data_IF_709522336145
#
_entry.id   IF_709522336145
#
_cell.length_a   1.000
_cell.length_b   1.000
_cell.length_c   1.000
_cell.angle_alpha   90.00
_cell.angle_beta   90.00
_cell.angle_gamma   90.00
#
_symmetry.space_group_name_H-M   'P 1'
#
loop_
_entity.id
_entity.type
_entity.pdbx_description
1 polymer ?
#
# COMPACT_ATOMS: atom_id res chain seq x y z
N UNK A 1 25.18 5.39 -18.41
CA UNK A 1 24.13 5.45 -17.20
C UNK A 1 23.27 4.22 -17.79
N UNK A 2 23.09 3.46 -16.77
CA UNK A 2 22.39 1.88 -16.40
C UNK A 2 21.22 2.36 -16.18
N UNK A 3 20.58 1.45 -17.64
CA UNK A 3 19.17 1.77 -17.61
C UNK A 3 18.61 0.63 -17.15
N UNK A 4 18.41 0.84 -15.70
CA UNK A 4 17.56 -0.22 -14.66
C UNK A 4 16.58 -0.86 -15.35
N UNK A 5 16.79 -1.89 -16.16
CA UNK A 5 15.73 -2.74 -16.52
C UNK A 5 15.36 -3.54 -15.90
N UNK A 6 14.92 -3.47 -13.95
CA UNK A 6 14.25 -4.31 -12.97
C UNK A 6 12.81 -3.65 -13.33
N UNK A 7 12.18 -5.07 -13.59
CA UNK A 7 10.88 -4.98 -13.31
C UNK A 7 10.11 -3.84 -12.06
N UNK A 8 9.69 -2.65 -12.40
CA UNK A 8 9.24 -1.64 -11.56
C UNK A 8 8.55 -2.39 -10.62
N UNK A 9 9.34 -2.54 -9.43
CA UNK A 9 8.84 -3.27 -8.12
C UNK A 9 7.42 -2.24 -7.70
N UNK A 10 6.17 -3.55 -7.38
CA UNK A 10 5.10 -3.59 -7.51
C UNK A 10 5.08 -2.17 -6.21
N UNK A 11 4.46 -1.03 -6.01
CA UNK A 11 3.75 -0.25 -4.96
C UNK A 11 2.93 -0.58 -3.80
N UNK A 12 3.36 -0.62 -2.51
CA UNK A 12 2.30 -1.78 -1.88
C UNK A 12 1.69 -0.27 -1.10
N UNK A 13 0.41 -0.14 -0.70
CA UNK A 13 -0.43 0.76 0.21
C UNK A 13 0.47 0.24 1.81
N UNK A 14 0.57 1.80 2.50
CA UNK A 14 0.55 2.18 4.03
C UNK A 14 -1.33 1.54 4.50
N UNK A 15 -1.41 1.38 5.30
CA UNK A 15 -2.65 0.92 6.47
C UNK A 15 -2.81 2.45 7.77
N UNK A 16 -3.22 2.92 8.13
CA UNK A 16 -3.85 3.81 9.31
C UNK A 16 -2.85 3.91 10.06
N UNK A 17 -2.25 2.62 10.52
CA UNK A 17 -1.21 2.16 11.47
C UNK A 17 0.29 2.41 10.87
N UNK A 18 0.63 2.75 9.25
CA UNK A 18 1.65 3.11 9.16
C UNK A 18 2.61 1.50 8.75
N UNK A 19 1.64 0.32 8.44
CA UNK A 19 2.31 -0.87 8.06
C UNK A 19 1.54 -1.27 6.76
N UNK A 20 2.28 -1.71 6.01
CA UNK A 20 1.94 -2.59 4.49
C UNK A 20 0.87 -3.34 4.85
N UNK A 21 -0.07 -2.88 4.02
CA UNK A 21 -1.73 -2.86 4.05
C UNK A 21 -1.97 -4.56 3.65
N UNK A 22 -0.95 -5.14 2.34
CA UNK A 22 -1.64 -6.81 2.06
C UNK A 22 0.13 -7.54 3.33
N UNK A 23 0.65 -6.90 3.96
CA UNK A 23 1.81 -7.54 4.74
C UNK A 23 2.23 -7.03 6.15
N UNK A 24 1.24 -7.15 6.59
CA UNK A 24 1.38 -5.88 8.23
C UNK A 24 2.08 -6.99 8.81
N UNK A 25 3.22 -6.87 9.34
CA UNK A 25 4.14 -7.54 10.09
C UNK A 25 5.23 -6.34 10.76
N UNK A 26 5.99 -5.77 10.95
CA UNK A 26 6.76 -4.74 11.90
C UNK A 26 6.31 -3.30 11.12
N UNK A 27 6.72 -2.20 11.69
CA UNK A 27 6.53 -0.70 11.29
C UNK A 27 7.53 -0.42 11.03
N UNK A 28 8.71 -0.33 11.46
CA UNK A 28 9.95 -0.55 11.39
C UNK A 28 10.61 -1.01 9.54
N UNK A 29 9.70 -1.74 9.24
CA UNK A 29 9.94 -3.14 8.16
C UNK A 29 8.91 -1.78 6.92
N UNK A 30 8.04 -1.49 7.19
CA UNK A 30 6.86 -0.66 6.46
C UNK A 30 7.30 0.57 6.32
N UNK A 31 8.09 1.26 7.15
CA UNK A 31 8.48 2.97 7.23
C UNK A 31 9.79 2.40 6.28
N UNK A 32 10.76 1.35 6.29
CA UNK A 32 11.48 1.55 5.46
C UNK A 32 11.19 1.14 4.42
N UNK A 33 10.22 0.35 4.18
CA UNK A 33 9.76 0.06 2.65
C UNK A 33 9.25 1.53 1.98
N UNK A 34 8.36 2.37 2.67
CA UNK A 34 8.08 2.98 2.43
C UNK A 34 9.74 4.62 1.76
N UNK A 35 10.12 4.50 2.68
CA UNK A 35 12.13 5.14 2.67
C UNK A 35 11.97 4.83 1.05
N UNK A 36 12.06 3.29 0.40
CA UNK A 36 12.42 3.32 -0.15
C UNK A 36 11.92 3.19 -1.70
N UNK A 37 10.27 3.99 -1.71
CA UNK A 37 9.46 4.09 -1.97
C UNK A 37 8.61 2.78 -2.67
N UNK A 38 8.92 1.32 -2.11
CA UNK A 38 7.90 0.72 -1.98
C UNK A 38 6.75 0.67 -1.39
N UNK A 39 6.39 1.32 -0.10
CA UNK A 39 5.60 1.65 0.04
C UNK A 39 5.10 3.33 -0.06
N UNK A 40 3.44 3.38 0.08
CA UNK A 40 3.14 4.78 0.07
C UNK A 40 1.92 4.70 0.75
N UNK A 41 1.64 5.82 1.58
CA UNK A 41 -0.18 6.51 1.63
C UNK A 41 -0.83 6.32 0.62
N UNK A 42 0.09 6.97 -0.47
CA UNK A 42 -0.95 7.37 -1.66
C UNK A 42 -1.82 6.71 -2.36
N UNK A 43 -2.71 6.12 -1.96
CA UNK A 43 -3.99 5.00 -2.76
C UNK A 43 -3.51 5.07 -4.29
N UNK A 44 -3.62 6.31 -5.23
CA UNK A 44 -3.44 6.33 -5.94
C UNK A 44 -2.38 5.77 -7.36
N UNK A 45 -1.15 5.69 -6.40
CA UNK A 45 0.28 5.32 -6.30
C UNK A 45 0.23 4.11 -5.96
N UNK A 46 -0.24 3.40 -5.85
CA UNK A 46 -0.32 2.05 -4.95
C UNK A 46 -0.61 0.85 -6.73
N UNK A 47 0.36 -0.08 -7.30
CA UNK A 47 0.30 -0.94 -7.86
C UNK A 47 -0.16 -2.35 -7.40
N UNK A 48 0.51 -3.04 -6.53
CA UNK A 48 0.24 -3.94 -6.03
C UNK A 48 -1.26 -4.68 -6.05
N UNK A 49 -1.86 -5.63 -7.07
CA UNK A 49 -3.38 -5.90 -6.77
C UNK A 49 -3.65 -5.93 -5.25
N UNK A 50 -3.45 -6.93 -4.63
CA UNK A 50 -3.55 -7.44 -3.32
C UNK A 50 -4.21 -5.98 -2.21
N UNK A 51 -2.99 -4.98 -2.24
CA UNK A 51 -3.33 -3.44 -1.51
C UNK A 51 -4.32 -3.24 -2.35
N UNK A 52 -4.26 -2.58 -3.77
CA UNK A 52 -6.07 -2.07 -4.28
C UNK A 52 -7.02 -2.71 -3.84
N UNK A 53 -7.08 -4.05 -4.01
CA UNK A 53 -8.51 -4.95 -3.10
C UNK A 53 -8.86 -4.93 -1.56
N UNK A 54 -8.02 -4.56 -0.84
CA UNK A 54 -7.88 -4.24 0.16
C UNK A 54 -8.50 -3.16 0.68
N UNK A 55 -7.84 -1.68 0.06
CA UNK A 55 -8.52 -0.17 -0.23
C UNK A 55 -9.92 -0.57 -0.51
N UNK A 56 -10.13 -0.92 -2.07
CA UNK A 56 -11.42 -1.26 -2.10
C UNK A 56 -12.28 -1.83 -1.17
N UNK A 57 -12.17 -2.63 -0.41
CA UNK A 57 -12.83 -3.53 0.67
C UNK A 57 -13.34 -2.09 1.71
N UNK A 58 -12.09 -1.71 2.12
CA UNK A 58 -12.04 -0.77 3.19
C UNK A 58 -13.08 0.68 2.80
N UNK A 59 -13.28 0.81 1.44
CA UNK A 59 -14.03 1.91 1.13
C UNK A 59 -15.24 1.26 1.26
N UNK A 60 -15.93 0.51 0.63
CA UNK A 60 -16.65 -0.27 0.59
C UNK A 60 -17.73 -0.58 1.98
N UNK A 61 -16.86 -1.01 2.95
CA UNK A 61 -16.96 -1.18 4.78
C UNK A 61 -17.05 0.50 5.15
N UNK A 62 -16.68 1.37 4.90
CA UNK A 62 -16.64 2.75 5.19
C UNK A 62 -17.79 3.18 4.91
N UNK A 63 -18.47 3.41 3.34
CA UNK A 63 -19.61 3.32 2.71
C UNK A 63 -20.80 2.80 3.80
N UNK A 64 -21.05 1.65 3.74
CA UNK A 64 -21.86 0.63 4.80
C UNK A 64 -22.01 1.39 5.93
N UNK A 65 -21.01 1.68 6.76
CA UNK A 65 -21.03 2.11 8.13
C UNK A 65 -21.65 3.26 8.14
N UNK A 66 -21.32 3.86 7.27
CA UNK A 66 -21.55 5.77 7.22
C UNK A 66 -23.07 5.63 6.56
N UNK A 67 -23.88 4.80 6.19
CA UNK A 67 -25.65 5.22 5.70
C UNK A 67 -26.24 4.47 7.20
N UNK A 68 -25.74 4.12 8.24
CA UNK A 68 -26.79 3.52 9.59
C UNK A 68 -26.87 4.31 10.01
#
# INVERSE_FOLDING_TARGET
MSRDTRPKRDRHALNDDGMVLCNPRDREAAHRAEMEGIATENRAEVTCRTCRDLLHQQDRDRRDRGAG
#
